data_IF_906357528367
#
_entry.id   IF_906357528367
#
_cell.length_a   1.000
_cell.length_b   1.000
_cell.length_c   1.000
_cell.angle_alpha   90.00
_cell.angle_beta   90.00
_cell.angle_gamma   90.00
#
_symmetry.space_group_name_H-M   'P 1'
#
loop_
_entity.id
_entity.type
_entity.pdbx_description
1 polymer ?
#
# COMPACT_ATOMS: atom_id res chain seq x y z
N UNK A 1 10.30 -38.42 -3.13
CA UNK A 1 9.87 -39.36 -2.15
C UNK A 1 9.16 -40.66 -2.61
N UNK A 2 8.74 -41.72 -2.98
CA UNK A 2 8.43 -42.60 -3.76
C UNK A 2 6.79 -43.28 -3.05
N UNK A 3 6.36 -43.50 -3.87
CA UNK A 3 5.05 -43.89 -3.19
C UNK A 3 5.33 -45.26 -4.27
N UNK A 4 4.81 -46.79 -3.10
CA UNK A 4 4.59 -47.79 -3.96
C UNK A 4 3.16 -48.03 -4.09
N UNK A 5 2.98 -48.86 -5.38
CA UNK A 5 2.51 -49.85 -6.07
C UNK A 5 2.36 -51.40 -4.53
N UNK A 6 0.35 -51.74 -4.71
CA UNK A 6 0.41 -53.17 -5.19
C UNK A 6 -1.12 -53.58 -5.89
N UNK A 7 -0.58 -55.00 -6.11
CA UNK A 7 -2.50 -55.64 -6.44
C UNK A 7 -2.59 -55.46 -8.54
N UNK A 8 -2.01 -56.05 -8.79
CA UNK A 8 -2.82 -57.46 -9.69
C UNK A 8 -2.59 -58.44 -9.17
N UNK A 9 -2.76 -59.78 -9.93
CA UNK A 9 -3.91 -59.63 -11.33
C UNK A 9 -5.22 -60.43 -11.47
N UNK A 10 -6.02 -60.92 -11.87
CA UNK A 10 -5.97 -61.83 -13.13
C UNK A 10 -6.64 -61.62 -13.90
N UNK A 11 -6.56 -62.07 -15.29
CA UNK A 11 -8.22 -62.01 -16.10
C UNK A 11 -8.93 -63.48 -16.18
N UNK A 12 -9.65 -63.42 -16.69
CA UNK A 12 -10.54 -64.24 -17.02
C UNK A 12 -11.04 -63.88 -18.59
N UNK A 13 -10.94 -64.08 -19.84
CA UNK A 13 -10.51 -65.55 -20.22
C UNK A 13 -11.71 -65.73 -21.07
N UNK A 14 -12.06 -65.75 -22.32
CA UNK A 14 -12.97 -65.55 -23.64
C UNK A 14 -13.57 -67.08 -23.84
N UNK A 15 -14.90 -67.29 -24.21
CA UNK A 15 -14.79 -68.17 -24.93
C UNK A 15 -16.70 -68.21 -25.20
N UNK A 16 -16.71 -69.03 -26.83
CA UNK A 16 -18.35 -68.82 -27.44
C UNK A 16 -18.43 -70.30 -26.80
N UNK A 17 -19.97 -70.60 -27.99
CA UNK A 17 -20.34 -72.33 -27.90
C UNK A 17 -19.97 -72.30 -29.27
N UNK A 18 -20.33 -73.27 -30.01
CA UNK A 18 -21.38 -74.43 -30.07
C UNK A 18 -21.20 -75.75 -30.15
N UNK A 19 -22.25 -76.93 -30.80
CA UNK A 19 -22.31 -78.04 -31.40
C UNK A 19 -23.19 -78.71 -30.97
N UNK A 20 -23.43 -79.85 -31.43
CA UNK A 20 -24.11 -81.01 -31.13
C UNK A 20 -23.87 -82.33 -30.91
N UNK A 21 -24.01 -83.62 -30.77
CA UNK A 21 -25.11 -84.50 -30.38
C UNK A 21 -24.69 -85.68 -29.19
N UNK A 22 -26.00 -86.48 -29.49
CA UNK A 22 -27.88 -86.74 -29.76
C UNK A 22 -28.77 -87.26 -28.57
N UNK A 23 -28.94 -88.44 -27.76
CA UNK A 23 -28.54 -89.33 -28.15
C UNK A 23 -28.29 -89.95 -26.63
N UNK A 24 -29.47 -91.06 -26.21
CA UNK A 24 -30.86 -91.84 -26.18
C UNK A 24 -31.66 -92.10 -25.22
N UNK A 25 -32.50 -93.41 -25.46
CA UNK A 25 -33.03 -93.75 -24.18
C UNK A 25 -34.41 -93.53 -23.62
N UNK A 26 -35.27 -93.20 -23.66
CA UNK A 26 -37.13 -93.30 -23.53
C UNK A 26 -37.15 -94.99 -22.79
N UNK A 27 -38.35 -95.08 -21.77
CA UNK A 27 -39.92 -94.98 -22.22
C UNK A 27 -40.08 -94.31 -20.65
N UNK A 28 -41.65 -94.15 -20.17
CA UNK A 28 -42.83 -94.46 -20.78
C UNK A 28 -43.75 -93.86 -20.31
N UNK A 29 -44.78 -93.47 -21.31
CA UNK A 29 -46.14 -93.33 -20.66
C UNK A 29 -47.39 -92.23 -21.62
N UNK A 30 -47.87 -92.51 -22.33
CA UNK A 30 -48.73 -91.86 -23.06
C UNK A 30 -50.34 -91.26 -22.11
N UNK A 31 -50.30 -89.58 -22.32
CA UNK A 31 -51.53 -88.88 -22.29
C UNK A 31 -52.02 -88.29 -23.94
N UNK A 32 -53.31 -88.40 -24.31
CA UNK A 32 -53.47 -87.70 -25.44
C UNK A 32 -54.22 -86.27 -25.07
N UNK A 33 -54.25 -85.54 -26.02
CA UNK A 33 -54.01 -83.91 -25.87
C UNK A 33 -55.23 -82.96 -25.49
N UNK A 34 -54.86 -82.22 -24.89
CA UNK A 34 -55.45 -80.79 -24.48
C UNK A 34 -55.16 -79.40 -25.12
N UNK A 35 -55.85 -78.96 -25.41
CA UNK A 35 -55.21 -77.65 -26.85
C UNK A 35 -55.83 -76.09 -26.14
N UNK A 36 -54.96 -75.49 -26.58
CA UNK A 36 -54.65 -73.76 -26.66
C UNK A 36 -54.06 -72.84 -25.19
N UNK A 37 -52.62 -72.89 -25.53
CA UNK A 37 -52.19 -71.57 -24.10
C UNK A 37 -51.68 -70.74 -24.85
N UNK A 38 -51.79 -70.74 -26.65
CA UNK A 38 -51.88 -68.76 -26.87
C UNK A 38 -51.81 -67.65 -26.26
N UNK A 39 -52.88 -68.03 -25.05
CA UNK A 39 -53.31 -66.65 -23.91
C UNK A 39 -52.31 -66.69 -23.38
N UNK A 40 -51.58 -67.56 -22.44
CA UNK A 40 -50.73 -67.13 -21.28
C UNK A 40 -49.58 -66.59 -21.45
N UNK A 41 -48.92 -66.81 -22.94
CA UNK A 41 -47.60 -66.27 -23.29
C UNK A 41 -48.17 -64.79 -24.35
N UNK A 42 -49.05 -64.84 -24.35
CA UNK A 42 -49.44 -63.20 -24.72
C UNK A 42 -49.87 -62.38 -23.47
N UNK A 43 -50.28 -62.67 -22.60
CA UNK A 43 -50.74 -62.28 -21.36
C UNK A 43 -49.04 -61.50 -20.39
N UNK A 44 -48.13 -63.23 -20.34
CA UNK A 44 -46.51 -62.36 -20.09
C UNK A 44 -46.05 -61.58 -20.96
N UNK A 45 -46.38 -61.54 -22.44
CA UNK A 45 -45.43 -60.67 -23.33
C UNK A 45 -45.85 -59.11 -22.96
N UNK A 46 -47.46 -58.92 -22.77
CA UNK A 46 -47.49 -58.08 -22.91
C UNK A 46 -47.61 -57.49 -21.29
N UNK A 47 -47.44 -58.38 -20.31
CA UNK A 47 -46.90 -57.69 -18.79
C UNK A 47 -45.22 -57.63 -18.88
N UNK A 48 -44.82 -58.20 -19.58
CA UNK A 48 -43.07 -57.67 -19.68
C UNK A 48 -43.26 -55.96 -20.41
N UNK A 49 -43.76 -56.19 -21.45
CA UNK A 49 -44.44 -54.53 -22.04
C UNK A 49 -44.60 -54.01 -21.39
N UNK A 50 -45.70 -53.94 -20.49
CA UNK A 50 -46.25 -52.96 -19.64
C UNK A 50 -45.23 -52.89 -18.77
N UNK A 51 -44.31 -53.72 -17.68
CA UNK A 51 -43.45 -52.93 -16.74
C UNK A 51 -42.05 -52.17 -17.75
N UNK A 52 -41.66 -52.87 -19.07
CA UNK A 52 -41.32 -52.11 -19.70
C UNK A 52 -41.40 -49.97 -20.02
N UNK A 53 -42.54 -50.42 -20.47
CA UNK A 53 -43.36 -48.80 -20.42
C UNK A 53 -43.29 -48.28 -18.89
N UNK A 54 -43.29 -48.72 -17.72
CA UNK A 54 -43.66 -48.25 -16.45
C UNK A 54 -42.25 -48.35 -16.01
N UNK A 55 -41.75 -48.95 -16.25
CA UNK A 55 -39.98 -48.32 -16.21
C UNK A 55 -39.16 -47.31 -16.73
N UNK A 56 -39.42 -47.13 -18.30
CA UNK A 56 -39.28 -46.39 -19.47
C UNK A 56 -39.96 -44.71 -18.71
N UNK A 57 -40.83 -45.14 -18.31
CA UNK A 57 -41.64 -44.27 -18.06
C UNK A 57 -41.39 -43.46 -16.54
N UNK A 58 -40.99 -44.03 -15.61
CA UNK A 58 -40.03 -44.22 -14.13
C UNK A 58 -38.93 -43.41 -14.41
N UNK A 59 -38.16 -43.74 -15.25
CA UNK A 59 -36.59 -42.96 -15.16
C UNK A 59 -36.42 -41.85 -16.47
N UNK A 60 -37.79 -41.78 -17.58
CA UNK A 60 -38.14 -39.98 -18.27
C UNK A 60 -38.61 -39.32 -17.01
N UNK A 61 -39.51 -39.27 -16.26
CA UNK A 61 -39.82 -38.71 -15.19
C UNK A 61 -38.92 -38.17 -14.06
N UNK A 62 -38.45 -39.02 -13.50
CA UNK A 62 -36.88 -39.09 -12.75
C UNK A 62 -35.68 -38.12 -13.84
N UNK A 63 -35.03 -37.69 -14.39
CA UNK A 63 -34.86 -37.25 -15.72
C UNK A 63 -35.23 -35.94 -15.48
N UNK A 64 -36.37 -35.75 -16.02
CA UNK A 64 -37.04 -34.50 -15.87
C UNK A 64 -37.26 -33.54 -14.85
N UNK A 65 -37.48 -34.74 -13.70
CA UNK A 65 -37.30 -34.05 -11.96
C UNK A 65 -35.73 -33.49 -11.72
N UNK A 66 -34.50 -34.39 -11.96
CA UNK A 66 -33.38 -33.99 -12.23
C UNK A 66 -33.19 -32.89 -12.91
N UNK A 67 -33.35 -32.93 -14.19
CA UNK A 67 -33.27 -31.31 -14.62
C UNK A 67 -33.74 -30.28 -14.26
N UNK A 68 -34.79 -30.35 -13.90
CA UNK A 68 -35.27 -29.53 -13.23
C UNK A 68 -34.96 -28.53 -11.73
N UNK A 69 -34.18 -29.84 -10.94
CA UNK A 69 -33.52 -29.34 -9.70
C UNK A 69 -32.43 -28.46 -9.92
N UNK A 70 -31.28 -29.13 -10.98
CA UNK A 70 -30.02 -28.53 -11.64
C UNK A 70 -30.48 -27.79 -12.43
N UNK A 71 -31.55 -27.05 -12.93
CA UNK A 71 -31.78 -25.88 -13.74
C UNK A 71 -32.28 -24.41 -12.62
N UNK A 72 -33.17 -25.19 -11.22
CA UNK A 72 -33.47 -24.35 -10.39
C UNK A 72 -32.29 -23.54 -9.39
N UNK A 73 -31.34 -25.23 -9.42
CA UNK A 73 -29.59 -24.76 -8.25
C UNK A 73 -28.79 -23.83 -8.86
N UNK A 74 -28.94 -23.92 -10.11
CA UNK A 74 -27.87 -23.26 -11.40
C UNK A 74 -28.95 -21.55 -11.44
N UNK A 75 -29.93 -21.23 -11.83
CA UNK A 75 -30.43 -20.28 -11.41
C UNK A 75 -30.52 -19.88 -10.11
N UNK A 76 -31.01 -20.18 -8.87
CA UNK A 76 -30.53 -19.66 -7.65
C UNK A 76 -29.08 -19.11 -7.73
N UNK A 77 -27.92 -19.80 -7.84
CA UNK A 77 -26.50 -19.47 -8.20
C UNK A 77 -25.81 -18.70 -8.69
N UNK A 78 -26.86 -18.59 -9.90
CA UNK A 78 -26.93 -17.61 -10.99
C UNK A 78 -27.09 -15.64 -10.22
N UNK A 79 -28.37 -15.82 -9.26
CA UNK A 79 -28.88 -14.89 -8.52
C UNK A 79 -28.19 -14.73 -7.39
N UNK A 80 -27.37 -15.10 -6.67
CA UNK A 80 -26.32 -15.08 -5.37
C UNK A 80 -24.87 -14.37 -6.18
N UNK A 81 -25.03 -15.02 -7.42
CA UNK A 81 -23.58 -14.31 -8.03
C UNK A 81 -23.97 -12.62 -8.57
N UNK A 82 -25.13 -12.96 -8.73
CA UNK A 82 -25.54 -11.38 -8.99
C UNK A 82 -25.67 -10.40 -8.21
N UNK A 83 -26.32 -11.10 -7.12
CA UNK A 83 -26.71 -10.24 -5.53
C UNK A 83 -25.10 -10.21 -5.10
N UNK A 84 -24.43 -10.86 -5.29
CA UNK A 84 -22.26 -10.86 -5.13
C UNK A 84 -22.30 -9.48 -5.37
N UNK A 85 -22.31 -9.53 -6.57
CA UNK A 85 -21.11 -8.53 -7.57
C UNK A 85 -22.29 -7.10 -7.49
N UNK A 86 -23.21 -7.09 -7.51
CA UNK A 86 -24.29 -5.96 -7.39
C UNK A 86 -23.95 -5.24 -5.33
N UNK A 87 -23.26 -5.80 -5.28
CA UNK A 87 -22.95 -5.28 -3.72
C UNK A 87 -21.24 -5.08 -3.72
N UNK A 88 -20.68 -6.26 -4.54
CA UNK A 88 -19.16 -5.55 -4.85
C UNK A 88 -19.05 -4.64 -5.20
N UNK A 89 -19.95 -3.94 -6.28
CA UNK A 89 -19.80 -2.59 -7.49
C UNK A 89 -20.23 -1.50 -6.17
N UNK A 90 -21.54 -1.68 -5.62
CA UNK A 90 -21.53 -0.94 -4.48
C UNK A 90 -20.54 -0.19 -3.30
N UNK A 91 -19.86 -1.45 -2.82
CA UNK A 91 -18.73 -1.43 -2.27
C UNK A 91 -17.63 -0.49 -2.48
N UNK A 92 -17.47 -0.97 -3.66
CA UNK A 92 -16.31 -0.28 -5.21
C UNK A 92 -16.25 0.81 -5.23
N UNK A 93 -17.98 1.42 -5.63
CA UNK A 93 -17.95 2.79 -5.37
C UNK A 93 -17.92 3.60 -4.70
N UNK A 94 -18.36 3.50 -3.41
CA UNK A 94 -18.82 3.67 -2.02
C UNK A 94 -16.97 4.35 -1.78
N UNK A 95 -15.94 3.19 -2.15
CA UNK A 95 -14.48 3.10 -1.86
C UNK A 95 -14.09 4.53 -2.71
N UNK A 96 -14.07 4.35 -3.87
CA UNK A 96 -13.98 5.28 -4.98
C UNK A 96 -14.56 7.26 -4.44
N UNK A 97 -15.85 7.13 -4.03
CA UNK A 97 -15.92 8.49 -3.53
C UNK A 97 -15.51 8.66 -2.50
N UNK A 98 -15.54 7.87 -1.42
CA UNK A 98 -14.51 8.16 -0.69
C UNK A 98 -12.75 8.88 -0.72
N UNK A 99 -12.48 8.15 -1.47
CA UNK A 99 -10.98 8.13 -1.86
C UNK A 99 -11.11 9.74 -2.46
N UNK A 100 -12.13 9.90 -3.43
CA UNK A 100 -12.28 11.24 -4.08
C UNK A 100 -12.54 12.73 -2.59
N UNK A 101 -12.72 12.63 -1.96
CA UNK A 101 -13.00 13.20 -0.92
C UNK A 101 -11.88 13.58 0.27
N UNK A 102 -11.13 11.87 0.49
CA UNK A 102 -10.17 11.99 1.19
C UNK A 102 -9.01 13.13 0.24
N UNK A 103 -8.87 12.75 -1.22
CA UNK A 103 -8.15 13.43 -2.19
C UNK A 103 -8.47 14.67 -2.00
N UNK A 104 -9.46 15.74 -2.27
CA UNK A 104 -9.56 16.89 -2.30
C UNK A 104 -9.03 17.40 -1.00
N UNK A 105 -9.51 16.78 0.39
CA UNK A 105 -9.25 17.45 1.46
C UNK A 105 -7.54 17.48 1.77
N UNK A 106 -7.02 16.26 1.24
CA UNK A 106 -5.44 16.61 1.42
C UNK A 106 -4.61 17.95 0.62
N UNK A 107 -5.70 17.52 -0.55
CA UNK A 107 -5.32 18.79 -1.47
C UNK A 107 -5.38 20.34 -1.04
N UNK A 108 -6.58 20.07 -0.44
CA UNK A 108 -6.75 21.54 0.66
C UNK A 108 -5.66 21.74 1.67
N UNK A 109 -5.29 21.27 2.51
CA UNK A 109 -4.36 20.84 3.58
C UNK A 109 -3.11 20.95 2.88
N UNK A 110 -2.95 20.09 1.71
CA UNK A 110 -1.36 20.71 1.46
C UNK A 110 -1.43 22.43 0.88
N UNK A 111 -2.51 22.96 0.50
CA UNK A 111 -2.42 24.13 -0.03
C UNK A 111 -2.53 25.16 1.12
N UNK A 112 -3.28 24.89 2.61
CA UNK A 112 -3.06 25.86 3.41
C UNK A 112 -1.64 25.57 3.86
N UNK A 113 -0.80 24.53 3.88
CA UNK A 113 0.66 24.38 4.73
C UNK A 113 0.97 25.17 3.90
N UNK A 114 1.01 24.95 2.37
CA UNK A 114 2.12 25.95 1.50
C UNK A 114 1.48 27.38 1.50
N UNK A 115 0.53 28.18 2.06
CA UNK A 115 0.31 29.43 2.36
C UNK A 115 0.82 29.62 3.56
N UNK A 116 1.00 28.91 4.65
CA UNK A 116 1.76 29.25 5.95
C UNK A 116 3.23 28.83 5.53
N UNK A 117 3.82 27.99 5.11
CA UNK A 117 4.93 28.37 5.10
C UNK A 117 5.68 29.64 4.43
N UNK A 118 4.97 29.80 3.14
CA UNK A 118 4.99 31.59 2.84
C UNK A 118 4.76 32.75 2.97
N UNK A 119 4.05 32.37 4.01
CA UNK A 119 3.70 33.33 5.47
C UNK A 119 4.88 33.47 6.57
N UNK A 120 4.97 32.45 6.83
CA UNK A 120 6.29 32.27 7.76
C UNK A 120 7.56 32.58 7.04
N UNK A 121 8.16 32.49 5.90
CA UNK A 121 8.90 32.93 5.31
C UNK A 121 9.14 34.68 4.88
N UNK A 122 7.82 34.90 4.71
CA UNK A 122 8.20 36.36 4.40
C UNK A 122 7.65 37.13 6.39
N UNK A 123 7.05 36.48 6.95
CA UNK A 123 7.40 36.89 8.49
C UNK A 123 9.03 36.83 8.95
N UNK A 124 9.65 36.00 8.30
CA UNK A 124 10.90 35.62 8.77
C UNK A 124 12.03 36.21 7.94
N UNK A 125 12.05 36.89 6.64
CA UNK A 125 12.12 38.34 5.88
C UNK A 125 12.35 39.15 6.15
N UNK A 126 10.85 39.30 6.97
CA UNK A 126 10.80 41.21 7.48
C UNK A 126 11.61 41.10 8.89
N UNK A 127 11.62 39.79 9.58
CA UNK A 127 12.34 39.94 10.58
C UNK A 127 14.08 39.80 10.41
N UNK A 128 14.45 39.26 9.78
CA UNK A 128 15.91 39.51 8.95
C UNK A 128 16.31 40.89 8.52
N UNK A 129 15.02 41.32 7.83
CA UNK A 129 15.38 43.26 7.67
C UNK A 129 15.46 44.11 8.52
N UNK A 130 14.79 42.93 9.96
CA UNK A 130 14.38 44.19 10.49
C UNK A 130 15.75 43.95 11.99
N UNK A 131 16.27 43.18 11.62
CA UNK A 131 17.32 43.07 13.01
C UNK A 131 18.60 43.02 11.99
N UNK A 132 18.35 44.05 10.90
CA UNK A 132 20.28 44.05 10.59
C UNK A 132 20.07 45.56 10.50
N UNK A 133 21.86 45.59 11.07
CA UNK A 133 22.10 46.55 11.81
C UNK A 133 22.12 47.97 10.66
N UNK A 134 21.62 48.99 11.72
CA UNK A 134 21.45 50.57 10.84
C UNK A 134 22.58 51.45 10.71
N UNK A 135 22.34 52.42 10.10
CA UNK A 135 23.57 53.41 10.46
C UNK A 135 24.21 53.76 11.52
N UNK A 136 23.43 54.00 12.36
CA UNK A 136 23.95 54.60 13.73
C UNK A 136 24.32 53.64 14.68
N UNK A 137 24.48 52.19 14.05
CA UNK A 137 24.72 50.59 15.10
C UNK A 137 26.13 50.48 14.63
N UNK A 138 26.67 51.01 12.98
CA UNK A 138 27.40 50.77 12.63
C UNK A 138 28.84 51.96 13.03
N UNK A 139 27.82 53.23 13.04
CA UNK A 139 28.39 54.70 13.83
C UNK A 139 28.90 54.31 15.57
N UNK A 140 27.72 53.47 16.17
CA UNK A 140 28.26 53.08 17.54
C UNK A 140 29.18 52.60 17.78
N UNK A 141 29.24 51.23 16.73
CA UNK A 141 30.15 50.16 17.02
C UNK A 141 32.07 50.55 16.55
N UNK A 142 31.97 51.49 15.26
CA UNK A 142 33.36 52.09 15.36
C UNK A 142 33.47 53.32 16.50
N UNK A 143 32.69 53.92 16.86
CA UNK A 143 32.85 55.13 18.34
C UNK A 143 33.72 53.93 19.25
N UNK A 144 33.12 52.91 19.65
CA UNK A 144 33.17 51.88 21.17
C UNK A 144 35.08 51.41 20.35
N UNK A 145 35.13 50.86 19.22
CA UNK A 145 36.15 50.71 19.32
C UNK A 145 37.42 51.64 19.19
N UNK A 146 37.00 52.61 18.41
CA UNK A 146 38.05 53.97 18.42
C UNK A 146 38.28 54.86 19.55
N UNK A 147 37.08 54.59 20.85
CA UNK A 147 37.59 54.67 22.26
C UNK A 147 38.25 54.12 22.97
N UNK A 148 38.68 52.83 22.62
CA UNK A 148 39.19 51.58 22.77
C UNK A 148 40.37 51.56 22.91
N UNK A 149 41.07 51.40 21.80
CA UNK A 149 42.11 50.91 20.99
C UNK A 149 42.52 52.42 20.04
N UNK A 150 43.68 52.80 20.11
CA UNK A 150 44.09 54.03 19.43
C UNK A 150 44.56 53.55 18.23
N UNK A 151 45.22 52.52 18.12
CA UNK A 151 45.16 51.62 16.63
C UNK A 151 44.31 51.67 15.88
N UNK A 152 42.62 51.68 15.77
CA UNK A 152 41.55 51.41 15.46
C UNK A 152 41.62 52.93 14.58
N UNK A 153 42.24 53.53 15.15
CA UNK A 153 41.92 55.14 14.30
C UNK A 153 42.70 55.63 13.15
N UNK A 154 43.92 54.47 12.69
CA UNK A 154 44.43 53.90 11.54
C UNK A 154 43.41 53.51 10.99
N UNK A 155 43.10 52.42 10.95
CA UNK A 155 42.14 51.30 9.94
C UNK A 155 40.59 52.69 9.12
N UNK A 156 40.34 52.08 8.05
CA UNK A 156 39.45 52.40 7.58
C UNK A 156 38.23 51.98 8.19
N UNK A 157 37.17 53.05 8.21
CA UNK A 157 35.78 52.05 8.35
C UNK A 157 35.21 51.29 7.76
N UNK A 158 35.21 51.17 6.79
CA UNK A 158 34.76 50.10 5.40
C UNK A 158 35.33 48.79 6.55
N UNK A 159 36.86 48.52 6.92
CA UNK A 159 37.49 47.32 7.17
C UNK A 159 37.46 46.99 8.33
N UNK A 160 36.79 47.86 9.28
CA UNK A 160 36.26 47.70 10.39
C UNK A 160 35.13 47.37 10.24
N UNK A 161 33.65 47.95 9.69
CA UNK A 161 32.62 47.37 9.66
C UNK A 161 32.70 45.90 9.22
N UNK A 162 33.28 46.22 7.65
CA UNK A 162 33.50 44.41 7.35
C UNK A 162 33.84 43.27 8.81
N UNK A 163 34.67 43.77 9.63
CA UNK A 163 35.23 42.70 10.55
C UNK A 163 33.90 42.63 11.46
N UNK A 164 33.36 43.44 11.77
CA UNK A 164 31.93 43.34 12.39
C UNK A 164 30.88 42.74 12.08
N UNK A 165 30.74 42.91 10.78
CA UNK A 165 29.36 42.58 9.89
C UNK A 165 30.72 40.40 10.27
N UNK A 166 31.15 40.52 10.02
CA UNK A 166 31.91 38.71 9.82
C UNK A 166 31.61 38.20 10.81
N UNK A 167 31.79 38.79 11.95
CA UNK A 167 31.71 38.45 13.42
C UNK A 167 30.56 37.86 14.12
N UNK A 168 29.42 38.91 13.53
CA UNK A 168 28.24 38.78 13.68
C UNK A 168 27.62 37.50 12.84
N UNK A 169 27.87 37.39 11.30
CA UNK A 169 27.52 36.19 10.81
C UNK A 169 28.61 34.75 11.07
N UNK A 170 29.51 34.90 11.94
CA UNK A 170 30.34 33.74 12.59
C UNK A 170 29.34 33.50 13.88
N UNK A 171 28.71 34.29 14.47
CA UNK A 171 27.98 33.61 15.92
C UNK A 171 26.57 33.55 15.41
N UNK A 172 25.98 34.29 13.85
CA UNK A 172 24.82 33.94 13.99
C UNK A 172 24.88 31.94 13.26
N UNK A 173 26.11 31.73 12.97
CA UNK A 173 26.48 30.85 11.84
C UNK A 173 26.87 29.51 13.19
N UNK A 174 26.99 29.91 14.15
CA UNK A 174 28.71 28.93 14.94
C UNK A 174 27.47 29.19 16.82
N UNK A 175 27.16 29.62 17.01
CA UNK A 175 26.44 30.03 18.06
C UNK A 175 27.31 31.01 19.05
N UNK A 176 26.54 31.87 20.31
CA UNK A 176 27.46 32.57 20.94
C UNK A 176 28.36 32.09 22.08
N UNK A 177 28.92 30.71 22.02
CA UNK A 177 29.31 30.11 23.01
C UNK A 177 31.08 30.72 23.14
N UNK A 178 31.54 30.01 24.59
CA UNK A 178 33.00 30.45 24.88
C UNK A 178 33.73 29.96 23.51
N UNK A 179 33.77 28.76 23.07
CA UNK A 179 34.32 27.84 22.19
C UNK A 179 34.86 28.74 21.32
N UNK A 180 33.07 29.36 20.46
CA UNK A 180 33.51 30.27 19.18
C UNK A 180 33.81 31.60 19.71
N UNK A 181 33.59 32.07 20.73
CA UNK A 181 34.25 33.73 21.20
C UNK A 181 35.54 33.70 20.72
N UNK A 182 36.43 32.55 21.91
CA UNK A 182 37.82 32.25 21.51
C UNK A 182 38.11 31.70 20.05
N UNK A 183 37.61 31.15 19.09
CA UNK A 183 38.10 30.63 17.84
C UNK A 183 37.46 32.64 16.84
N UNK A 184 36.53 32.86 16.94
CA UNK A 184 36.83 34.57 16.67
C UNK A 184 38.10 35.03 17.01
N UNK A 185 38.13 35.13 18.18
CA UNK A 185 39.78 36.22 19.15
C UNK A 185 40.98 34.78 18.28
N UNK A 186 41.11 33.48 18.29
CA UNK A 186 42.15 33.31 17.52
C UNK A 186 42.15 33.58 15.96
N UNK A 187 41.17 33.52 15.33
CA UNK A 187 40.98 34.29 13.92
C UNK A 187 41.46 36.03 13.76
N UNK A 188 41.31 36.74 14.41
CA UNK A 188 41.74 37.71 14.16
C UNK A 188 43.13 38.53 14.59
N UNK A 189 43.91 37.10 15.96
CA UNK A 189 45.03 37.37 16.22
C UNK A 189 45.75 36.26 14.82
N UNK A 190 45.48 35.15 14.18
CA UNK A 190 45.72 35.19 13.06
C UNK A 190 46.06 35.55 11.90
N UNK A 191 44.99 36.49 11.46
CA UNK A 191 45.00 38.18 10.93
C UNK A 191 46.11 39.09 11.01
N UNK A 192 46.47 38.66 12.60
CA UNK A 192 47.76 39.98 12.50
C UNK A 192 47.19 40.83 13.80
N UNK A 193 46.27 40.68 14.49
CA UNK A 193 45.71 41.38 15.56
C UNK A 193 46.66 40.96 16.72
N UNK A 194 46.09 41.81 17.72
CA UNK A 194 46.51 41.16 19.22
C UNK A 194 44.98 40.81 19.52
N UNK A 195 45.34 39.72 20.71
CA UNK A 195 44.41 38.66 21.50
C UNK A 195 43.73 39.99 21.97
N UNK A 196 43.76 40.95 22.75
CA UNK A 196 43.03 42.24 23.22
C UNK A 196 42.88 42.92 22.02
N UNK A 197 43.10 43.63 21.13
CA UNK A 197 42.20 44.03 19.62
C UNK A 197 40.83 43.10 18.87
N UNK A 198 41.25 41.71 18.79
CA UNK A 198 40.72 41.09 18.42
C UNK A 198 39.74 40.58 19.88
N UNK A 199 39.29 40.36 21.24
CA UNK A 199 38.43 40.45 21.76
C UNK A 199 37.65 41.60 21.70
N UNK A 200 38.48 43.17 21.88
CA UNK A 200 37.98 44.34 21.91
C UNK A 200 36.61 44.58 20.54
N UNK A 201 36.68 44.03 19.27
CA UNK A 201 36.27 44.14 17.88
C UNK A 201 34.98 43.01 18.31
N UNK A 202 35.59 41.63 18.70
CA UNK A 202 34.40 41.20 19.16
C UNK A 202 33.14 41.33 20.10
N UNK A 203 33.64 42.20 21.06
CA UNK A 203 33.00 42.60 21.85
C UNK A 203 32.24 43.82 21.63
N UNK A 204 32.59 44.63 20.52
CA UNK A 204 31.95 45.91 20.05
C UNK A 204 30.78 45.11 19.45
N UNK A 205 31.33 44.41 18.31
CA UNK A 205 30.05 43.85 17.03
C UNK A 205 28.99 43.08 17.62
N UNK A 206 29.41 42.33 19.01
CA UNK A 206 28.38 41.83 19.99
C UNK A 206 26.77 43.40 20.35
N UNK A 207 28.24 43.92 21.26
CA UNK A 207 27.06 44.90 21.99
C UNK A 207 26.61 46.12 21.00
N UNK A 208 26.69 46.06 19.71
CA UNK A 208 25.93 47.33 18.62
C UNK A 208 25.57 46.59 17.35
N UNK A 209 26.42 45.81 16.87
CA UNK A 209 25.77 45.08 15.23
C UNK A 209 24.96 44.14 15.67
N UNK A 210 24.86 42.91 16.85
CA UNK A 210 24.44 41.75 16.84
C UNK A 210 24.25 41.62 18.18
N UNK A 211 23.72 42.24 18.77
CA UNK A 211 22.73 42.30 20.31
C UNK A 211 21.84 41.35 20.58
N UNK A 212 21.97 40.19 19.62
CA UNK A 212 20.90 39.02 19.99
C UNK A 212 21.80 38.03 20.95
N UNK A 213 23.34 38.38 20.86
CA UNK A 213 24.66 37.51 20.94
C UNK A 213 24.96 37.87 22.52
N UNK A 214 24.44 39.00 23.21
CA UNK A 214 24.65 39.77 24.34
C UNK A 214 24.20 39.15 25.60
N UNK A 215 22.92 38.49 25.04
CA UNK A 215 21.75 37.70 26.53
C UNK A 215 21.90 36.40 27.02
N UNK A 216 23.63 36.00 26.30
CA UNK A 216 23.78 34.67 27.30
C UNK A 216 25.03 35.15 27.67
#
# INVERSE_FOLDING_TARGET
MSQPLPGAPVPLLVDPGPWQADGDGTPSGPLQPAPRSRRNGLVIALAIAAAVLLTSVGVLTALLIDSRSTAADLAAAERAEDEQQDTDLRDAQRGVDNLAVEATEAEAAAAAASTRAGEAEAARSQAEQAAAPGTSDYEEYLRLLRSTDPAFRTVDDATLVEIGDVTCDYLDTYGNSDQTRARIVSIGVSSGMTSRQSSEVTSAAIVALCPQHSLD
#
